data_IF_861125574167
#
_entry.id   IF_861125574167
#
_cell.length_a   1.000
_cell.length_b   1.000
_cell.length_c   1.000
_cell.angle_alpha   90.00
_cell.angle_beta   90.00
_cell.angle_gamma   90.00
#
_symmetry.space_group_name_H-M   'P 1'
#
loop_
_entity.id
_entity.type
_entity.pdbx_description
1 polymer ?
#
# COMPACT_ATOMS: atom_id res chain seq x y z
N UNK A 1 -13.88 9.63 -9.81
CA UNK A 1 -13.58 8.24 -10.02
C UNK A 1 -13.01 8.49 -11.17
N UNK A 2 -11.59 7.77 -11.35
CA UNK A 2 -9.71 7.78 -12.43
C UNK A 2 -11.17 7.35 -13.45
N UNK A 3 -10.59 7.20 -14.67
CA UNK A 3 -11.18 5.87 -15.70
C UNK A 3 -10.01 5.32 -15.99
N UNK A 4 -10.43 4.30 -16.09
CA UNK A 4 -9.81 2.56 -15.71
C UNK A 4 -8.77 2.52 -16.79
N UNK A 5 -8.51 2.65 -17.41
CA UNK A 5 -7.30 2.75 -18.70
C UNK A 5 -6.25 3.80 -17.72
N UNK A 6 -6.70 4.94 -16.99
CA UNK A 6 -5.49 5.14 -15.98
C UNK A 6 -5.26 4.99 -14.48
N UNK A 7 -5.84 3.84 -13.99
CA UNK A 7 -5.78 3.36 -12.95
C UNK A 7 -4.21 2.78 -12.44
N UNK A 8 -4.14 1.87 -13.49
CA UNK A 8 -2.51 0.95 -13.45
C UNK A 8 -1.35 1.98 -13.85
N UNK A 9 -1.58 2.95 -14.37
CA UNK A 9 -0.31 4.25 -14.76
C UNK A 9 -0.47 5.22 -12.93
N UNK A 10 -1.79 5.26 -12.67
CA UNK A 10 -1.57 6.02 -11.76
C UNK A 10 -1.12 5.74 -9.97
N UNK A 11 -1.47 4.00 -9.90
CA UNK A 11 -0.64 2.97 -8.98
C UNK A 11 0.91 3.10 -8.83
N UNK A 12 0.93 3.00 -10.43
CA UNK A 12 2.39 3.01 -10.38
C UNK A 12 3.33 4.43 -10.08
N UNK A 13 2.54 5.69 -10.57
CA UNK A 13 2.73 7.08 -10.17
C UNK A 13 2.75 6.71 -8.31
N UNK A 14 1.95 6.12 -7.89
CA UNK A 14 1.79 6.37 -6.29
C UNK A 14 3.09 5.42 -5.73
N UNK A 15 3.21 4.07 -6.53
CA UNK A 15 4.09 3.47 -5.97
C UNK A 15 5.86 4.66 -5.92
N UNK A 16 5.83 5.49 -7.08
CA UNK A 16 6.94 6.41 -7.35
C UNK A 16 7.30 7.15 -6.34
N UNK A 17 6.37 8.11 -5.80
CA UNK A 17 6.10 8.78 -5.12
C UNK A 17 6.49 8.53 -3.42
N UNK A 18 5.69 7.29 -3.20
CA UNK A 18 6.08 6.41 -1.90
C UNK A 18 7.36 6.20 -1.75
N UNK A 19 8.15 5.73 -3.06
CA UNK A 19 9.69 5.62 -2.69
C UNK A 19 10.43 6.44 -2.52
N UNK A 20 10.08 7.54 -2.87
CA UNK A 20 10.57 8.79 -3.10
C UNK A 20 10.39 9.69 -1.54
N UNK A 21 9.28 9.33 -0.81
CA UNK A 21 8.63 10.15 0.18
C UNK A 21 9.63 8.91 1.55
N UNK A 22 9.83 8.02 1.26
CA UNK A 22 10.59 7.18 1.56
C UNK A 22 11.89 7.43 1.86
N UNK A 23 12.86 7.64 0.72
CA UNK A 23 13.93 8.16 0.67
C UNK A 23 14.28 9.65 1.37
N UNK A 24 13.66 10.30 1.03
CA UNK A 24 13.26 11.71 2.13
C UNK A 24 13.47 11.25 3.41
N UNK A 25 12.18 10.53 3.93
CA UNK A 25 12.46 10.23 5.34
C UNK A 25 13.51 9.90 6.35
N UNK A 26 14.35 8.58 5.34
CA UNK A 26 15.64 8.21 5.87
C UNK A 26 16.83 9.55 5.42
N UNK A 27 17.43 10.77 4.72
CA UNK A 27 17.06 11.19 4.51
C UNK A 27 17.82 12.22 5.46
N UNK A 28 16.18 12.76 5.92
CA UNK A 28 15.89 13.66 7.23
C UNK A 28 16.39 12.68 8.50
N UNK A 29 16.45 11.76 8.70
CA UNK A 29 17.04 10.78 10.15
C UNK A 29 15.36 10.62 10.55
N UNK A 30 14.23 10.57 10.12
CA UNK A 30 13.24 10.03 10.30
C UNK A 30 12.78 8.85 9.93
N UNK A 31 13.77 7.75 10.42
CA UNK A 31 13.60 6.07 10.56
C UNK A 31 12.11 5.54 10.94
N UNK A 32 11.60 6.14 11.42
CA UNK A 32 10.43 5.71 12.00
C UNK A 32 9.27 5.73 11.06
N UNK A 33 9.44 6.79 10.15
CA UNK A 33 8.61 7.34 8.85
C UNK A 33 9.06 6.16 7.84
N UNK A 34 10.57 6.44 7.56
CA UNK A 34 10.95 5.79 6.35
C UNK A 34 10.69 3.97 6.79
N UNK A 35 10.58 2.93 7.85
CA UNK A 35 10.29 2.13 8.25
C UNK A 35 9.16 1.60 7.82
N UNK A 36 8.50 2.98 8.00
CA UNK A 36 6.30 3.06 7.90
C UNK A 36 6.45 2.91 6.52
N UNK A 37 6.93 3.50 5.75
CA UNK A 37 6.34 3.46 4.51
C UNK A 37 7.35 2.53 3.54
N UNK A 38 7.95 1.79 4.30
CA UNK A 38 8.78 0.57 3.44
C UNK A 38 7.46 -0.38 3.38
N UNK A 39 6.86 -0.63 4.72
CA UNK A 39 6.20 -1.71 4.46
C UNK A 39 4.62 -1.14 3.52
N UNK A 40 3.90 -0.09 2.82
CA UNK A 40 3.33 -0.19 2.53
C UNK A 40 3.65 0.25 0.70
N UNK A 41 5.39 0.68 0.18
CA UNK A 41 5.13 1.08 -1.46
C UNK A 41 5.29 -0.23 -2.06
N UNK A 42 4.54 -1.25 -1.76
CA UNK A 42 4.86 -2.56 -2.87
C UNK A 42 3.14 -2.73 -2.75
N UNK A 43 2.25 -2.05 -2.17
CA UNK A 43 0.62 -2.23 -2.31
C UNK A 43 0.29 -1.83 -3.71
N UNK A 44 0.79 -0.79 -3.80
CA UNK A 44 0.36 0.12 -5.53
C UNK A 44 0.94 -0.39 -6.77
N UNK A 45 2.39 -1.29 -6.34
CA UNK A 45 3.06 -2.15 -7.41
C UNK A 45 2.31 -3.26 -7.72
N UNK A 46 1.91 -3.89 -6.58
CA UNK A 46 0.97 -5.14 -7.03
C UNK A 46 -0.52 -5.10 -7.43
N UNK A 47 -1.30 -3.47 -7.14
CA UNK A 47 -2.42 -3.53 -7.59
C UNK A 47 -2.31 -2.87 -9.22
N UNK A 48 -1.14 -2.65 -9.51
CA UNK A 48 -1.50 -2.20 -11.34
C UNK A 48 -0.31 -3.37 -11.72
N UNK A 49 -0.36 -4.19 -10.95
CA UNK A 49 -0.42 -5.88 -11.97
C UNK A 49 -1.01 -6.33 -12.49
N UNK A 50 -0.93 -6.75 -14.32
CA UNK A 50 -2.06 -7.02 -15.05
C UNK A 50 -2.49 -8.87 -14.13
N UNK A 51 -1.58 -9.47 -13.55
CA UNK A 51 -2.18 -10.73 -12.66
C UNK A 51 -2.75 -10.67 -11.99
N UNK A 52 -3.18 -11.12 -11.32
CA UNK A 52 -4.21 -11.78 -10.11
C UNK A 52 -3.34 -11.61 -9.16
N UNK A 53 -3.28 -10.51 -8.46
CA UNK A 53 -2.58 -10.70 -7.09
C UNK A 53 -2.93 -10.62 -5.76
N UNK A 54 -4.62 -10.44 -6.10
CA UNK A 54 -5.42 -10.61 -4.74
C UNK A 54 -4.73 -11.05 -3.18
N UNK A 55 -4.14 -12.71 -3.48
CA UNK A 55 -3.93 -13.09 -1.84
C UNK A 55 -2.78 -12.20 -1.51
N UNK A 56 -1.47 -11.84 -2.43
CA UNK A 56 -0.40 -11.15 -1.96
C UNK A 56 -0.96 -9.74 -0.93
N UNK A 57 -2.17 -9.29 -1.72
CA UNK A 57 -2.28 -7.79 -1.32
C UNK A 57 -2.92 -8.24 0.14
N UNK A 58 -3.85 -9.02 0.61
CA UNK A 58 -4.10 -9.00 1.71
C UNK A 58 -3.03 -9.66 2.39
N UNK A 59 -2.35 -10.45 2.45
CA UNK A 59 -1.22 -10.79 3.14
C UNK A 59 -0.45 -9.46 3.05
N UNK A 60 -0.39 -8.74 2.30
CA UNK A 60 0.83 -7.73 2.45
C UNK A 60 -0.03 -6.51 3.38
N UNK A 61 -1.69 -6.02 3.78
CA UNK A 61 -2.42 -5.62 4.71
C UNK A 61 -2.68 -6.14 5.76
N UNK A 62 -2.38 -7.54 6.08
CA UNK A 62 -2.17 -8.40 7.06
C UNK A 62 -1.53 -8.17 7.90
N UNK A 63 -0.16 -8.24 7.24
CA UNK A 63 1.40 -7.59 7.59
C UNK A 63 1.69 -6.82 8.16
N UNK A 64 1.20 -5.36 7.26
CA UNK A 64 0.99 -3.96 7.85
C UNK A 64 0.16 -3.86 9.26
N UNK A 65 -0.87 -4.35 9.19
CA UNK A 65 -1.75 -4.02 10.41
C UNK A 65 -0.63 -4.71 11.97
N UNK A 66 -0.38 -5.78 11.36
CA UNK A 66 0.92 -6.47 12.66
C UNK A 66 2.05 -5.64 13.10
N UNK A 67 2.42 -5.16 11.92
CA UNK A 67 3.88 -4.44 12.17
C UNK A 67 3.32 -2.64 12.48
N UNK A 68 2.29 -2.30 12.44
CA UNK A 68 1.60 -0.62 12.58
C UNK A 68 0.41 -0.87 13.19
N UNK A 69 -0.15 -1.47 14.34
CA UNK A 69 -0.82 -1.81 15.25
C UNK A 69 -2.05 -0.58 14.87
N UNK A 70 -1.75 0.25 14.83
CA UNK A 70 -2.48 1.82 14.49
C UNK A 70 -3.32 1.87 13.50
N UNK A 71 -2.84 0.95 12.19
CA UNK A 71 -3.26 0.81 11.11
C UNK A 71 -4.77 -0.23 10.88
N UNK A 72 -4.59 -0.85 11.73
CA UNK A 72 -5.36 -2.14 11.61
C UNK A 72 -6.60 -2.29 11.39
N UNK A 73 -7.38 -0.52 11.43
CA UNK A 73 -8.45 -0.41 11.21
C UNK A 73 -8.70 0.00 9.52
N UNK A 74 -7.35 -0.15 8.70
CA UNK A 74 -7.16 0.15 7.39
C UNK A 74 -8.09 -1.68 7.00
N UNK A 75 -7.64 -2.71 7.39
CA UNK A 75 -7.54 -3.68 7.33
C UNK A 75 -8.94 -4.33 7.26
N UNK A 76 -9.53 -3.86 8.74
CA UNK A 76 -11.04 -4.19 9.01
C UNK A 76 -12.12 -3.64 7.76
N UNK A 77 -11.62 -2.44 7.77
CA UNK A 77 -12.23 -1.67 6.62
C UNK A 77 -12.59 -2.45 5.02
N UNK A 78 -11.25 -2.66 5.02
CA UNK A 78 -11.39 -3.90 3.45
C UNK A 78 -12.01 -5.16 3.99
N UNK A 79 -11.78 -6.46 4.92
CA UNK A 79 -12.46 -6.98 4.92
C UNK A 79 -13.72 -6.83 5.43
N UNK A 80 -14.57 -5.97 5.55
CA UNK A 80 -15.61 -5.66 5.74
C UNK A 80 -16.29 -5.33 3.97
N UNK A 81 -15.45 -4.48 3.42
CA UNK A 81 -15.69 -4.18 1.95
C UNK A 81 -15.68 -5.37 1.11
N UNK A 82 -14.85 -6.45 1.36
CA UNK A 82 -14.83 -8.04 0.73
C UNK A 82 -15.61 -8.80 0.83
N UNK A 83 -16.55 -8.59 1.96
CA UNK A 83 -17.13 -9.45 2.45
C UNK A 83 -18.88 -8.85 2.54
N UNK A 84 -18.86 -7.83 1.63
CA UNK A 84 -20.32 -7.64 1.14
C UNK A 84 -20.83 -8.49 -0.38
N UNK A 85 -21.56 -8.93 0.00
CA UNK A 85 -22.30 -9.91 -1.37
C UNK A 85 -22.31 -9.06 -2.85
#
# INVERSE_FOLDING_TARGET
MIQAEFFPPTLKALHRLLVHARSRAYNDESVGVGDFLDSFELLPKCLADENDRTDEVIEMLRGLAMAHPDCRYIVEEFDRAAALP
#
